data_IF_788958618249
#
_entry.id   IF_788958618249
#
_cell.length_a   1.000
_cell.length_b   1.000
_cell.length_c   1.000
_cell.angle_alpha   90.00
_cell.angle_beta   90.00
_cell.angle_gamma   90.00
#
_symmetry.space_group_name_H-M   'P 1'
#
loop_
_entity.id
_entity.type
_entity.pdbx_description
1 polymer ?
#
# COMPACT_ATOMS: atom_id res chain seq x y z
N UNK A 1 19.28 -7.77 4.91
CA UNK A 1 17.92 -6.68 5.10
C UNK A 1 16.82 -7.15 3.83
N UNK A 2 16.77 -8.10 3.56
CA UNK A 2 15.73 -9.30 2.56
C UNK A 2 14.22 -8.34 3.61
N UNK A 3 13.55 -8.58 4.69
CA UNK A 3 12.01 -8.30 5.66
C UNK A 3 12.10 -6.87 5.01
N UNK A 4 12.80 -5.71 4.92
CA UNK A 4 12.70 -4.42 4.18
C UNK A 4 11.99 -4.35 3.04
N UNK A 5 12.18 -4.76 1.56
CA UNK A 5 12.12 -4.74 0.49
C UNK A 5 11.14 -6.18 0.19
N UNK A 6 10.86 -6.55 1.25
CA UNK A 6 9.53 -7.88 0.76
C UNK A 6 8.40 -6.86 1.83
N UNK A 7 8.49 -6.54 2.86
CA UNK A 7 7.34 -5.83 3.83
C UNK A 7 7.08 -3.99 2.72
N UNK A 8 8.00 -3.87 2.33
CA UNK A 8 7.70 -2.44 1.03
C UNK A 8 7.10 -2.84 -0.09
N UNK A 9 7.29 -3.96 -0.42
CA UNK A 9 6.69 -4.28 -1.95
C UNK A 9 5.49 -4.64 -1.54
N UNK A 10 5.38 -5.42 -0.83
CA UNK A 10 3.95 -5.88 0.25
C UNK A 10 2.87 -4.60 0.11
N UNK A 11 3.71 -3.80 1.20
CA UNK A 11 2.87 -2.61 1.74
C UNK A 11 2.27 -1.81 -0.02
N UNK A 12 3.22 -1.66 -1.06
CA UNK A 12 2.66 -0.85 -1.65
C UNK A 12 1.96 -0.98 -2.53
N UNK A 13 1.59 -2.74 -2.75
CA UNK A 13 0.55 -3.60 -3.67
C UNK A 13 -0.16 -3.41 -3.24
N UNK A 14 -0.39 -3.27 -1.52
CA UNK A 14 -1.46 -3.56 -0.50
C UNK A 14 -2.61 -2.20 -0.48
N UNK A 15 -1.75 -1.24 -0.33
CA UNK A 15 -2.03 0.29 -0.02
C UNK A 15 -2.62 0.78 -1.70
N UNK A 16 -1.42 0.95 -2.80
CA UNK A 16 -2.17 1.52 -4.07
C UNK A 16 -3.26 0.61 -5.01
N UNK A 17 -2.60 -0.41 -5.37
CA UNK A 17 -3.19 -1.29 -6.44
C UNK A 17 -4.44 -1.79 -5.59
N UNK A 18 -4.56 -2.76 -4.53
CA UNK A 18 -5.40 -3.79 -3.91
C UNK A 18 -6.58 -2.86 -2.98
N UNK A 19 -6.14 -2.08 -2.40
CA UNK A 19 -6.86 -0.86 -1.90
C UNK A 19 -8.02 -0.38 -2.39
N UNK A 20 -9.06 -0.65 -3.23
CA UNK A 20 -10.00 0.39 -4.17
C UNK A 20 -10.90 0.89 -3.14
N UNK A 21 -11.67 1.54 -3.93
CA UNK A 21 -12.58 2.57 -3.72
C UNK A 21 -13.45 1.44 -2.45
N UNK A 22 -13.73 0.94 -2.73
CA UNK A 22 -14.61 -0.41 -2.03
C UNK A 22 -14.47 -0.69 -0.83
N UNK A 23 -13.20 -1.19 -0.62
CA UNK A 23 -12.15 -1.23 0.61
C UNK A 23 -12.03 -0.16 1.08
N UNK A 24 -11.38 0.75 0.71
CA UNK A 24 -11.27 2.22 1.75
C UNK A 24 -12.71 2.89 2.05
N UNK A 25 -13.88 2.70 1.81
CA UNK A 25 -14.86 3.04 2.15
C UNK A 25 -15.42 2.14 3.08
N UNK A 26 -15.14 0.58 2.95
CA UNK A 26 -15.36 0.07 4.42
C UNK A 26 -14.67 0.30 5.27
N UNK A 27 -13.53 0.17 5.47
CA UNK A 27 -12.09 0.57 6.08
C UNK A 27 -12.63 1.96 7.16
N UNK A 28 -13.21 2.99 6.17
CA UNK A 28 -13.60 4.14 7.17
C UNK A 28 -14.80 4.31 7.89
N UNK A 29 -16.10 3.21 7.40
CA UNK A 29 -16.90 3.09 8.04
C UNK A 29 -17.28 1.66 9.05
N UNK A 30 -15.84 0.77 9.52
CA UNK A 30 -15.86 -0.06 10.02
C UNK A 30 -14.97 -0.42 10.34
N UNK A 31 -14.63 -1.32 12.08
CA UNK A 31 -13.27 -1.60 12.29
C UNK A 31 -13.20 -3.32 11.49
N UNK A 32 -14.17 -3.75 10.77
CA UNK A 32 -14.56 -5.09 10.09
C UNK A 32 -13.80 -5.21 8.88
N UNK A 33 -14.38 -3.47 8.33
CA UNK A 33 -13.00 -3.23 6.70
C UNK A 33 -11.57 -2.82 7.00
N UNK A 34 -11.69 -2.58 8.56
CA UNK A 34 -10.06 -1.55 8.67
C UNK A 34 -9.69 -3.28 8.62
N UNK A 35 -10.36 -4.18 9.60
CA UNK A 35 -9.22 -5.59 9.39
C UNK A 35 -9.33 -6.19 7.99
N UNK A 36 -10.68 -6.00 7.29
CA UNK A 36 -9.83 -6.93 5.75
C UNK A 36 -8.99 -6.12 5.10
N UNK A 37 -8.72 -4.67 4.84
CA UNK A 37 -7.58 -3.94 4.84
C UNK A 37 -6.27 -4.65 4.91
N UNK A 38 -6.24 -4.92 6.56
CA UNK A 38 -4.98 -5.38 7.06
C UNK A 38 -4.79 -6.99 6.58
N UNK A 39 -5.78 -7.76 6.61
CA UNK A 39 -5.63 -8.46 6.10
C UNK A 39 -4.94 -8.98 4.74
N UNK A 40 -5.18 -7.81 3.76
CA UNK A 40 -4.54 -7.66 2.32
C UNK A 40 -3.61 -7.32 2.40
N UNK A 41 -2.84 -6.62 3.43
CA UNK A 41 -0.80 -6.94 3.82
C UNK A 41 -0.56 -8.27 4.09
N UNK A 42 -1.60 -8.46 5.11
CA UNK A 42 -0.44 -9.82 5.83
C UNK A 42 -0.35 -11.19 4.27
N UNK A 43 -1.81 -11.43 3.95
CA UNK A 43 -1.46 -11.98 2.35
C UNK A 43 -0.74 -11.72 1.65
N UNK A 44 -0.53 -10.56 1.01
CA UNK A 44 0.33 -9.89 0.18
C UNK A 44 1.85 -10.06 0.96
N UNK A 45 2.15 -10.17 2.15
CA UNK A 45 3.02 -10.26 2.72
C UNK A 45 3.57 -11.86 2.52
N UNK A 46 2.36 -12.43 2.87
CA UNK A 46 3.03 -14.12 3.08
C UNK A 46 3.02 -14.76 1.49
N UNK A 47 2.38 -13.70 0.56
CA UNK A 47 2.83 -14.83 -1.10
C UNK A 47 4.28 -13.86 -1.25
N UNK A 48 4.83 -13.03 -0.74
CA UNK A 48 5.99 -12.55 -0.78
C UNK A 48 7.42 -13.82 0.22
N UNK A 49 6.35 -14.30 0.91
CA UNK A 49 7.38 -15.23 1.78
C UNK A 49 7.45 -16.30 1.32
N UNK A 50 8.68 -17.03 1.40
CA UNK A 50 8.56 -18.67 0.72
C UNK A 50 8.08 -19.70 1.46
N UNK A 51 8.25 -19.20 2.70
CA UNK A 51 7.74 -20.15 3.75
C UNK A 51 6.80 -19.49 4.85
N UNK A 52 5.87 -18.77 4.95
CA UNK A 52 5.12 -17.56 5.51
C UNK A 52 4.47 -18.38 6.89
N UNK A 53 4.75 -19.68 7.47
CA UNK A 53 4.58 -19.78 8.53
C UNK A 53 5.30 -20.20 9.67
N UNK A 54 6.66 -19.83 8.83
CA UNK A 54 7.82 -19.81 9.94
C UNK A 54 7.64 -18.23 10.33
N UNK A 55 7.29 -17.46 9.71
CA UNK A 55 7.08 -15.75 10.29
C UNK A 55 5.90 -15.44 10.58
N UNK A 56 5.01 -16.20 10.95
CA UNK A 56 3.65 -15.42 11.77
C UNK A 56 3.53 -14.89 12.85
N UNK A 57 4.76 -14.73 13.63
CA UNK A 57 5.16 -13.31 14.52
C UNK A 57 5.68 -11.95 14.08
N UNK A 58 5.82 -12.22 12.69
CA UNK A 58 6.54 -10.76 11.27
C UNK A 58 4.84 -10.73 10.99
N UNK A 59 4.12 -11.60 10.61
CA UNK A 59 2.80 -11.62 10.26
C UNK A 59 1.57 -11.04 10.99
N UNK A 60 1.49 -11.48 12.42
CA UNK A 60 1.18 -10.71 13.50
C UNK A 60 1.55 -9.62 13.91
N UNK A 61 2.45 -9.26 14.13
CA UNK A 61 3.62 -7.64 14.05
C UNK A 61 2.73 -6.63 13.40
N UNK A 62 3.50 -7.35 11.68
CA UNK A 62 2.81 -6.45 10.79
C UNK A 62 1.15 -6.03 10.66
N UNK A 63 0.36 -7.05 11.19
CA UNK A 63 -0.94 -6.94 11.14
C UNK A 63 -1.31 -6.22 11.94
N UNK A 64 -0.95 -6.30 13.23
CA UNK A 64 -0.86 -5.06 14.84
C UNK A 64 -0.65 -3.94 14.47
N UNK A 65 0.43 -3.32 13.50
CA UNK A 65 1.43 -2.08 13.15
C UNK A 65 0.15 -1.53 12.15
N UNK A 66 -0.13 -2.30 11.19
CA UNK A 66 -0.74 -1.80 10.01
C UNK A 66 -2.48 -1.34 10.91
N UNK A 67 -2.77 -2.04 11.59
CA UNK A 67 -4.32 -2.27 12.32
C UNK A 67 -3.90 -0.41 13.15
N UNK A 68 -3.27 -0.01 14.16
CA UNK A 68 -3.12 0.19 14.84
C UNK A 68 -3.14 2.17 13.86
N UNK A 69 -2.29 1.96 12.87
CA UNK A 69 -1.29 2.98 12.23
C UNK A 69 -2.94 3.33 11.49
N UNK A 70 -3.99 2.71 10.76
CA UNK A 70 -4.93 3.22 9.83
C UNK A 70 -6.24 3.46 10.82
N UNK A 71 -5.98 2.82 12.36
CA UNK A 71 -7.22 3.14 13.43
C UNK A 71 -6.73 4.63 13.28
N UNK A 72 -5.67 5.10 13.81
CA UNK A 72 -5.23 6.21 14.06
C UNK A 72 -5.61 7.33 13.26
N UNK A 73 -5.58 6.74 12.04
CA UNK A 73 -5.51 7.60 10.37
C UNK A 73 -7.19 7.64 10.34
N UNK A 74 -7.46 7.29 10.48
CA UNK A 74 -9.83 6.64 10.69
C UNK A 74 -9.89 7.64 11.32
N UNK A 75 -9.46 7.86 12.74
CA UNK A 75 -10.49 8.34 13.92
C UNK A 75 -10.05 9.80 13.69
N UNK A 76 -8.63 10.47 13.31
CA UNK A 76 -8.29 11.86 13.45
C UNK A 76 -7.74 11.76 11.71
N UNK A 77 -8.73 12.00 10.91
CA UNK A 77 -8.70 12.80 9.76
C UNK A 77 -8.47 13.65 9.65
N UNK A 78 -7.67 14.26 8.22
CA UNK A 78 -7.32 15.64 8.28
C UNK A 78 -7.51 16.72 7.19
N UNK A 79 -8.10 17.86 7.04
CA UNK A 79 -8.22 18.56 6.50
C UNK A 79 -7.47 19.74 6.36
N UNK A 80 -6.78 20.10 4.42
CA UNK A 80 -6.67 18.90 3.57
C UNK A 80 -6.08 17.84 4.09
N UNK A 81 -6.90 16.85 2.86
CA UNK A 81 -5.96 15.47 3.40
C UNK A 81 -4.74 14.67 2.80
N UNK A 82 -4.14 16.12 1.63
CA UNK A 82 -3.24 15.52 1.49
C UNK A 82 -1.73 15.32 2.02
N UNK A 83 -1.22 16.11 3.61
CA UNK A 83 -0.50 16.14 4.16
C UNK A 83 -0.80 15.15 5.02
N UNK A 84 -2.18 14.57 5.64
CA UNK A 84 -2.30 13.31 6.12
C UNK A 84 -2.25 12.04 5.57
N UNK A 85 -2.13 12.14 4.38
CA UNK A 85 -1.86 10.94 3.11
C UNK A 85 -0.52 10.60 3.08
N UNK A 86 0.85 11.68 3.22
CA UNK A 86 1.88 11.86 3.41
C UNK A 86 2.19 11.44 4.76
N UNK A 87 1.26 12.18 5.88
CA UNK A 87 1.92 11.38 7.40
C UNK A 87 1.53 9.97 7.54
N UNK A 88 0.54 9.94 6.53
CA UNK A 88 0.39 7.89 7.14
C UNK A 88 0.95 7.08 5.89
N UNK A 89 1.77 7.47 5.17
CA UNK A 89 2.30 6.49 4.48
C UNK A 89 3.56 6.69 5.00
N UNK A 90 4.35 7.67 5.58
CA UNK A 90 6.13 7.84 6.87
C UNK A 90 5.67 6.71 8.04
N UNK A 91 4.38 6.93 8.86
CA UNK A 91 3.91 6.50 9.65
C UNK A 91 3.97 4.50 9.45
N UNK A 92 3.46 3.84 8.00
CA UNK A 92 3.71 2.91 7.50
C UNK A 92 4.82 2.34 7.35
N UNK A 93 5.64 3.35 6.62
CA UNK A 93 7.50 3.15 6.54
C UNK A 93 7.73 3.05 7.60
N UNK A 94 7.94 3.97 8.52
CA UNK A 94 8.24 3.86 10.15
C UNK A 94 8.40 2.30 11.04
N UNK A 95 7.05 2.04 10.61
CA UNK A 95 6.72 0.83 11.17
C UNK A 95 7.10 -0.30 10.26
N UNK A 96 7.33 -0.52 9.16
CA UNK A 96 7.98 -1.28 7.95
C UNK A 96 9.23 -0.99 8.24
N UNK A 97 10.43 0.08 8.91
CA UNK A 97 11.42 -0.05 9.20
C UNK A 97 11.98 -0.82 10.81
N UNK A 98 10.77 -0.55 11.44
CA UNK A 98 10.95 -0.76 12.59
C UNK A 98 11.06 -2.76 12.72
N UNK A 99 10.03 -2.96 12.06
CA UNK A 99 10.08 -4.58 11.81
C UNK A 99 10.89 -5.50 11.01
N UNK A 100 11.55 -4.25 9.97
CA UNK A 100 12.53 -5.23 9.33
C UNK A 100 14.14 -4.97 10.18
N UNK A 101 14.02 -4.28 11.08
CA UNK A 101 15.14 -4.28 12.41
C UNK A 101 15.15 -5.23 12.89
N UNK A 102 13.83 -5.53 13.59
CA UNK A 102 13.26 -6.70 14.34
C UNK A 102 13.69 -7.76 14.09
N UNK A 103 13.34 -8.43 12.64
CA UNK A 103 13.60 -9.16 11.40
C UNK A 103 14.28 -9.37 10.41
N UNK A 104 15.67 -8.96 10.56
CA UNK A 104 16.32 -8.78 9.46
C UNK A 104 16.40 -9.22 8.02
N UNK A 105 16.13 -10.77 8.61
CA UNK A 105 16.02 -11.83 7.29
C UNK A 105 15.28 -12.28 7.18
N UNK A 106 14.33 -12.47 5.98
CA UNK A 106 13.32 -13.68 5.81
C UNK A 106 13.85 -14.52 4.21
N UNK A 107 13.21 -15.54 3.93
CA UNK A 107 13.20 -16.14 2.65
C UNK A 107 12.56 -15.34 2.19
N UNK A 108 12.77 -14.23 0.81
CA UNK A 108 11.63 -14.37 -0.03
C UNK A 108 11.46 -14.97 -1.03
N UNK A 109 10.40 -15.19 -1.89
CA UNK A 109 10.23 -15.92 -2.98
C UNK A 109 10.68 -15.14 -4.28
N UNK A 110 10.64 -14.25 -4.13
CA UNK A 110 11.14 -12.86 -5.17
C UNK A 110 12.56 -12.81 -4.77
N UNK A 111 13.69 -12.54 -5.49
CA UNK A 111 15.33 -12.27 -5.62
C UNK A 111 15.05 -10.57 -5.93
N UNK A 112 16.04 -10.08 -5.13
CA UNK A 112 16.20 -8.48 -4.85
C UNK A 112 16.28 -7.94 -6.27
N UNK A 113 16.82 -8.56 -6.91
CA UNK A 113 16.93 -7.88 -8.38
C UNK A 113 15.56 -7.37 -9.70
N UNK A 114 14.52 -8.74 -8.63
CA UNK A 114 12.94 -8.30 -8.89
C UNK A 114 12.23 -7.52 -8.57
N UNK A 115 12.41 -7.49 -6.94
CA UNK A 115 11.70 -6.49 -6.15
C UNK A 115 12.10 -5.15 -6.37
N UNK A 116 13.55 -4.87 -6.57
CA UNK A 116 13.25 -3.86 -6.44
C UNK A 116 13.03 -2.63 -8.00
N UNK A 117 12.93 -3.39 -9.72
CA UNK A 117 12.16 -2.25 -10.41
C UNK A 117 10.99 -2.53 -10.30
N UNK A 118 9.97 -3.39 -9.63
CA UNK A 118 8.96 -3.91 -9.42
C UNK A 118 8.12 -2.27 -8.07
N UNK A 119 9.16 -2.51 -7.48
CA UNK A 119 8.93 -1.58 -6.43
C UNK A 119 8.97 0.12 -7.51
N UNK A 120 9.77 0.16 -7.90
CA UNK A 120 9.63 1.57 -8.44
C UNK A 120 8.72 1.76 -9.51
N UNK A 121 7.99 0.84 -10.03
CA UNK A 121 7.25 0.45 -10.84
C UNK A 121 5.81 1.09 -10.04
N UNK A 122 6.08 0.60 -8.86
CA UNK A 122 4.35 0.53 -8.03
C UNK A 122 4.90 1.98 -7.13
N UNK A 123 5.88 2.44 -7.40
CA UNK A 123 5.78 3.64 -6.67
C UNK A 123 5.13 5.00 -7.61
N UNK A 124 4.89 4.42 -9.19
CA UNK A 124 4.17 5.28 -9.68
C UNK A 124 2.71 5.30 -9.66
N UNK A 125 1.96 4.47 -9.23
CA UNK A 125 0.56 4.24 -9.02
C UNK A 125 0.42 5.06 -7.20
N UNK A 126 1.35 4.87 -6.77
CA UNK A 126 1.59 5.83 -5.03
C UNK A 126 1.60 7.19 -5.34
N UNK A 127 2.63 7.70 -6.72
CA UNK A 127 2.53 9.13 -6.89
C UNK A 127 1.32 9.53 -7.27
N UNK A 128 0.55 8.85 -7.94
CA UNK A 128 -0.65 9.28 -8.79
C UNK A 128 -1.93 9.54 -7.64
N UNK A 129 -1.96 8.29 -6.94
CA UNK A 129 -2.94 8.45 -5.91
C UNK A 129 -2.40 9.88 -5.02
N UNK A 130 -1.44 10.14 -4.62
CA UNK A 130 -1.40 11.39 -4.24
C UNK A 130 -1.66 13.11 -4.64
N UNK A 131 -1.07 12.34 -6.03
CA UNK A 131 -1.65 13.35 -7.11
C UNK A 131 -3.08 13.75 -6.96
N UNK A 132 -3.63 12.35 -6.79
CA UNK A 132 -4.97 12.35 -7.16
C UNK A 132 -5.85 12.48 -5.38
N UNK A 133 -5.74 12.64 -4.44
CA UNK A 133 -5.79 13.48 -3.14
C UNK A 133 -5.26 14.79 -3.28
N UNK A 134 -3.99 15.37 -3.85
CA UNK A 134 -4.14 16.48 -3.44
C UNK A 134 -5.37 17.28 -4.40
N UNK A 135 -5.49 16.67 -5.84
CA UNK A 135 -6.72 17.54 -6.91
C UNK A 135 -7.94 17.19 -6.18
N UNK A 136 -8.19 16.64 -5.59
CA UNK A 136 -9.53 16.27 -4.65
C UNK A 136 -9.76 17.63 -3.77
N UNK A 137 -8.26 17.81 -2.87
CA UNK A 137 -8.17 19.49 -1.96
C UNK A 137 -8.52 20.47 -2.78
N UNK A 138 -7.93 20.18 -3.46
CA UNK A 138 -7.54 21.54 -4.54
C UNK A 138 -8.54 21.79 -5.37
N UNK A 139 -9.63 21.16 -5.47
CA UNK A 139 -10.63 21.12 -5.83
C UNK A 139 -12.07 21.75 -5.27
N UNK A 140 -11.92 21.72 -3.56
CA UNK A 140 -12.60 22.48 -2.83
C UNK A 140 -12.14 23.78 -2.73
N UNK A 141 -11.45 24.10 -3.33
CA UNK A 141 -10.97 25.69 -2.92
C UNK A 141 -11.23 26.84 -4.12
N UNK A 142 -12.03 27.35 -4.15
CA UNK A 142 -12.56 28.43 -4.81
C UNK A 142 -11.73 28.69 -6.24
N UNK A 143 -10.13 28.95 -5.58
CA UNK A 143 -9.16 29.28 -6.58
C UNK A 143 -9.02 27.82 -8.03
N UNK A 144 -9.11 26.68 -8.02
CA UNK A 144 -8.73 25.57 -8.71
C UNK A 144 -10.44 24.92 -9.05
N UNK A 145 -11.76 25.35 -8.38
CA UNK A 145 -12.77 24.86 -8.52
C UNK A 145 -13.11 24.56 -10.18
N UNK A 146 -12.53 25.80 -11.08
CA UNK A 146 -12.95 25.14 -12.61
C UNK A 146 -11.80 25.41 -13.50
N UNK A 147 -10.68 24.88 -12.60
CA UNK A 147 -9.42 24.01 -13.33
C UNK A 147 -9.56 23.13 -14.11
N UNK A 148 -9.60 22.92 -15.61
CA UNK A 148 -9.84 22.14 -16.08
C UNK A 148 -8.82 20.91 -15.42
N UNK A 149 -7.30 21.25 -15.57
CA UNK A 149 -6.20 19.98 -14.94
C UNK A 149 -6.83 19.27 -13.73
N UNK A 150 -7.11 20.56 -12.90
CA UNK A 150 -7.68 19.67 -11.75
C UNK A 150 -8.72 18.75 -11.53
N UNK A 151 -9.41 18.85 -12.25
CA UNK A 151 -11.05 18.45 -12.72
C UNK A 151 -10.73 17.14 -13.39
N UNK A 152 -9.35 17.12 -14.25
CA UNK A 152 -9.18 15.91 -15.22
C UNK A 152 -8.34 14.95 -13.74
N UNK A 153 -7.57 15.51 -12.90
CA UNK A 153 -6.61 14.84 -12.11
C UNK A 153 -7.31 14.15 -11.21
N UNK A 154 -8.54 15.24 -10.26
CA UNK A 154 -9.15 14.17 -9.97
C UNK A 154 -10.58 13.15 -10.28
N UNK A 155 -10.66 12.71 -11.25
CA UNK A 155 -11.40 11.90 -11.84
C UNK A 155 -10.59 10.75 -12.66
N UNK A 156 -9.16 11.17 -13.25
CA UNK A 156 -9.00 10.64 -14.30
C UNK A 156 -7.28 9.55 -13.52
N UNK A 157 -6.68 10.30 -12.57
CA UNK A 157 -5.51 9.26 -11.64
C UNK A 157 -5.61 8.45 -11.11
N UNK A 158 -6.86 8.18 -9.99
CA UNK A 158 -7.00 6.92 -9.51
C UNK A 158 -7.51 5.81 -10.25
N UNK A 159 -7.96 6.37 -11.50
CA UNK A 159 -8.38 4.89 -12.41
C UNK A 159 -6.87 4.12 -13.04
N UNK A 160 -6.12 5.20 -12.98
CA UNK A 160 -5.04 4.89 -13.71
C UNK A 160 -4.10 4.10 -12.70
N UNK A 161 -3.86 4.76 -11.65
CA UNK A 161 -3.65 4.15 -10.55
C UNK A 161 -3.47 2.96 -10.29
N UNK A 162 -5.21 2.57 -9.89
CA UNK A 162 -5.30 1.12 -10.18
C UNK A 162 -4.78 -0.03 -11.01
N UNK A 163 -4.74 0.96 -12.09
CA UNK A 163 -5.07 -0.02 -13.82
C UNK A 163 -3.36 -0.79 -13.49
N UNK A 164 -2.19 0.66 -13.39
CA UNK A 164 -0.66 -0.08 -13.50
C UNK A 164 -0.59 -0.54 -12.10
N UNK A 165 -0.68 -0.81 -11.36
CA UNK A 165 -1.07 -1.30 -9.71
C UNK A 165 -1.62 -2.54 -10.21
N UNK A 166 -2.80 -3.34 -10.55
CA UNK A 166 -3.15 -4.27 -10.54
C UNK A 166 -1.84 -5.11 -11.68
N UNK A 167 -1.26 -4.35 -12.71
CA UNK A 167 -0.39 -5.04 -13.17
C UNK A 167 0.64 -5.60 -12.32
N UNK A 168 0.86 -4.57 -11.31
CA UNK A 168 2.50 -5.11 -10.51
C UNK A 168 1.86 -6.29 -9.59
N UNK A 169 0.68 -6.52 -9.10
CA UNK A 169 0.39 -7.76 -8.24
C UNK A 169 0.16 -9.10 -9.12
N UNK A 170 -0.39 -9.06 -10.92
CA UNK A 170 -0.47 -9.84 -11.32
C UNK A 170 0.78 -10.67 -11.75
N UNK A 171 1.95 -9.35 -11.72
CA UNK A 171 3.77 -10.24 -12.05
C UNK A 171 3.76 -10.69 -10.90
N UNK A 172 3.68 -10.17 -10.04
CA UNK A 172 4.32 -10.74 -8.35
C UNK A 172 3.73 -11.97 -7.94
N UNK A 173 2.23 -13.04 -8.52
CA UNK A 173 1.49 -13.85 -8.52
C UNK A 173 2.15 -14.21 -9.53
N UNK A 174 2.41 -14.72 -10.87
CA UNK A 174 2.92 -15.01 -11.64
C UNK A 174 4.31 -15.33 -11.43
N UNK A 175 4.93 -14.34 -10.90
CA UNK A 175 6.39 -14.72 -10.35
C UNK A 175 6.65 -16.19 -9.44
N UNK A 176 5.99 -15.76 -8.29
CA UNK A 176 5.75 -16.38 -7.26
C UNK A 176 4.83 -17.88 -7.66
N UNK A 177 4.17 -18.28 -8.25
CA UNK A 177 4.32 -19.25 -8.84
C UNK A 177 4.58 -20.01 -10.12
N UNK A 178 5.68 -19.10 -10.90
CA UNK A 178 6.75 -20.33 -11.59
C UNK A 178 7.79 -20.21 -10.42
N UNK A 179 8.28 -19.66 -9.67
CA UNK A 179 9.61 -19.79 -8.82
C UNK A 179 9.73 -20.78 -7.38
N UNK A 180 7.75 -21.39 -7.14
CA UNK A 180 7.90 -22.07 -6.43
C UNK A 180 8.21 -23.19 -6.98
N UNK A 181 7.62 -23.40 -8.30
CA UNK A 181 7.55 -24.72 -8.98
C UNK A 181 9.06 -25.14 -9.93
N UNK A 182 10.06 -24.44 -9.56
CA UNK A 182 11.27 -24.17 -9.68
C UNK A 182 12.37 -24.63 -8.46
#
# INVERSE_FOLDING_TARGET
MSTFFVLLLAHLLADFPLQTNRIFRLKVTSNAGLALHVMIHVVMTALLLRQPARYLDLLLALAVAHFLTDWVKVRFPTDPQWPGFVLDQLAHLAAIVALAWWRPVVTAVLPLWLMLPLIIFVLLPAGLMLLWVWANDAQQQNRYQNSRSVQWASRRLLPISQRFGWMAVLIVVACRLVLLNS
#
